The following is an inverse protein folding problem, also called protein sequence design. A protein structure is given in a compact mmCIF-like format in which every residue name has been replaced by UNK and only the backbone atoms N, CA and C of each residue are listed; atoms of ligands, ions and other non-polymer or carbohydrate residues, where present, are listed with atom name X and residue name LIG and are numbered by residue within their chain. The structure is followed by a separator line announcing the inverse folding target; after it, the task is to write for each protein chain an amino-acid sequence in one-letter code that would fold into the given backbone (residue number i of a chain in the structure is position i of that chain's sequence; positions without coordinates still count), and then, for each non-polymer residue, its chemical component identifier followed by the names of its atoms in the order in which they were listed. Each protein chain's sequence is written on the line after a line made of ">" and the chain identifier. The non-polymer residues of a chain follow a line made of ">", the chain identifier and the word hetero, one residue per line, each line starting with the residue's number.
data_IF_952105556931
#
_entry.id   IF_952105556931
#
_cell.length_a   1.000
_cell.length_b   1.000
_cell.length_c   1.000
_cell.angle_alpha   90.00
_cell.angle_beta   90.00
_cell.angle_gamma   90.00
#
_symmetry.space_group_name_H-M   'P 1'
#
loop_
_entity.id
_entity.type
_entity.pdbx_description
1 polymer ?
#
# COMPACT_ATOMS: atom_id res chain seq x y z
N UNK A 1 -25.68 -21.91 -16.92
CA UNK A 1 -24.55 -22.01 -15.67
C UNK A 1 -25.10 -22.70 -14.68
N UNK A 2 -25.67 -22.51 -13.05
CA UNK A 2 -25.92 -23.25 -11.87
C UNK A 2 -26.36 -24.49 -12.17
N UNK A 3 -27.47 -24.61 -13.25
CA UNK A 3 -28.03 -25.59 -13.73
C UNK A 3 -26.92 -26.48 -14.23
N UNK A 4 -26.29 -26.46 -15.28
CA UNK A 4 -25.72 -27.23 -16.80
C UNK A 4 -24.39 -27.79 -15.33
N UNK A 5 -23.59 -27.14 -14.32
CA UNK A 5 -22.96 -27.23 -13.54
C UNK A 5 -23.17 -28.67 -12.60
N UNK A 6 -24.31 -28.55 -12.23
CA UNK A 6 -25.18 -29.29 -11.29
C UNK A 6 -25.40 -30.53 -11.76
N UNK A 7 -25.88 -30.54 -13.55
CA UNK A 7 -25.97 -31.55 -14.42
C UNK A 7 -24.64 -32.32 -14.46
N UNK A 8 -24.08 -31.70 -14.50
CA UNK A 8 -22.50 -32.38 -15.04
C UNK A 8 -22.15 -33.04 -14.13
N UNK A 9 -22.18 -32.73 -12.57
CA UNK A 9 -21.78 -32.98 -11.27
C UNK A 9 -22.37 -34.65 -11.07
N UNK A 10 -23.78 -34.77 -11.39
CA UNK A 10 -24.48 -35.63 -11.46
C UNK A 10 -24.55 -36.40 -12.01
N UNK A 11 -23.74 -36.56 -13.39
CA UNK A 11 -23.32 -37.13 -14.44
C UNK A 11 -22.22 -37.69 -14.54
N UNK A 12 -21.28 -36.72 -13.12
CA UNK A 12 -19.88 -38.02 -13.01
C UNK A 12 -19.98 -39.44 -11.79
N UNK A 13 -19.25 -40.01 -12.40
CA UNK A 13 -19.43 -41.61 -11.35
C UNK A 13 -18.30 -40.64 -10.24
N UNK A 14 -18.52 -41.50 -9.06
CA UNK A 14 -17.26 -41.46 -7.78
C UNK A 14 -16.32 -41.54 -8.47
N UNK A 15 -15.68 -42.21 -9.18
CA UNK A 15 -14.17 -42.24 -9.76
C UNK A 15 -13.83 -40.88 -11.02
N UNK A 16 -14.98 -40.79 -11.61
CA UNK A 16 -14.79 -39.20 -12.12
C UNK A 16 -14.28 -38.29 -11.36
N UNK A 17 -15.04 -38.21 -10.09
CA UNK A 17 -14.68 -37.10 -9.37
C UNK A 17 -13.09 -37.17 -8.52
N UNK A 18 -13.02 -38.32 -8.17
CA UNK A 18 -11.76 -38.53 -7.28
C UNK A 18 -10.69 -38.09 -9.01
N UNK A 19 -10.80 -38.58 -10.37
CA UNK A 19 -9.48 -38.17 -11.05
C UNK A 19 -9.49 -36.61 -11.16
N UNK A 20 -10.57 -35.57 -11.40
CA UNK A 20 -10.76 -34.49 -11.79
C UNK A 20 -10.11 -34.18 -10.47
N UNK A 21 -10.56 -34.63 -8.97
CA UNK A 21 -9.74 -34.09 -7.99
C UNK A 21 -8.04 -33.99 -8.05
N UNK A 22 -7.97 -34.73 -8.41
CA UNK A 22 -6.29 -35.35 -8.69
C UNK A 22 -5.71 -34.72 -10.04
N UNK A 23 -6.50 -34.44 -10.68
CA UNK A 23 -6.09 -33.75 -11.81
C UNK A 23 -5.55 -32.25 -11.56
N UNK A 24 -7.08 -31.75 -10.79
CA UNK A 24 -6.52 -30.44 -10.03
C UNK A 24 -5.39 -30.02 -9.22
N UNK A 25 -5.11 -31.01 -8.42
CA UNK A 25 -4.04 -31.15 -7.74
C UNK A 25 -2.64 -31.36 -8.30
N UNK A 26 -2.36 -31.87 -8.97
CA UNK A 26 -1.56 -31.82 -10.37
C UNK A 26 -1.46 -30.45 -10.94
N UNK A 27 -2.33 -29.68 -11.45
CA UNK A 27 -2.19 -28.48 -11.97
C UNK A 27 -1.79 -27.76 -11.12
N UNK A 28 -2.45 -27.20 -9.97
CA UNK A 28 -2.19 -26.84 -9.20
C UNK A 28 -0.34 -26.81 -8.63
N UNK A 29 0.21 -27.90 -8.32
CA UNK A 29 1.71 -27.98 -8.26
C UNK A 29 2.13 -27.89 -8.88
N UNK A 30 1.73 -27.71 -10.56
CA UNK A 30 2.39 -27.15 -11.83
C UNK A 30 2.74 -25.96 -11.68
N UNK A 31 1.70 -25.05 -11.10
CA UNK A 31 1.35 -23.67 -10.76
C UNK A 31 2.04 -23.36 -10.14
N UNK A 32 2.36 -23.96 -8.63
CA UNK A 32 3.73 -23.68 -7.40
C UNK A 32 5.24 -24.00 -8.23
N UNK A 33 5.48 -24.95 -9.24
CA UNK A 33 6.59 -24.96 -9.26
C UNK A 33 7.25 -24.22 -10.60
N UNK A 34 5.99 -23.31 -11.35
CA UNK A 34 6.19 -22.59 -12.32
C UNK A 34 6.30 -21.31 -11.75
N UNK A 35 5.85 -21.06 -10.39
CA UNK A 35 6.29 -19.87 -9.84
C UNK A 35 7.93 -20.05 -8.94
N UNK A 36 7.79 -21.09 -8.75
CA UNK A 36 9.36 -21.25 -7.65
C UNK A 36 10.44 -21.22 -8.64
N UNK A 37 10.27 -21.73 -9.97
CA UNK A 37 11.35 -21.47 -11.53
C UNK A 37 11.68 -20.38 -12.01
N UNK A 38 10.71 -19.60 -11.73
CA UNK A 38 10.91 -18.07 -12.12
C UNK A 38 11.14 -17.02 -10.99
N UNK A 39 11.79 -17.62 -9.40
CA UNK A 39 12.15 -17.11 -8.60
C UNK A 39 13.44 -17.07 -8.85
N UNK A 40 14.13 -17.97 -9.96
CA UNK A 40 15.83 -18.75 -9.78
C UNK A 40 16.12 -17.49 -11.03
N UNK A 41 17.37 -16.90 -10.58
CA UNK A 41 18.44 -15.81 -10.82
C UNK A 41 18.85 -15.90 -12.42
N UNK A 42 18.84 -17.75 -12.95
CA UNK A 42 19.22 -17.84 -14.07
C UNK A 42 17.87 -17.72 -15.19
N UNK A 43 16.85 -18.37 -14.52
CA UNK A 43 15.70 -18.24 -15.07
C UNK A 43 15.12 -17.02 -16.07
N UNK A 44 15.27 -15.97 -15.36
CA UNK A 44 15.11 -14.91 -15.05
C UNK A 44 15.07 -13.92 -16.96
N UNK A 45 16.27 -14.83 -17.12
CA UNK A 45 17.17 -14.58 -18.51
C UNK A 45 16.90 -15.47 -19.33
N UNK A 46 16.03 -16.13 -19.69
CA UNK A 46 15.55 -16.91 -20.63
C UNK A 46 14.20 -16.84 -21.01
N UNK A 47 13.91 -15.57 -21.40
CA UNK A 47 12.66 -15.05 -21.65
C UNK A 47 11.37 -16.20 -22.06
N UNK A 48 12.25 -16.61 -23.88
CA UNK A 48 11.62 -17.17 -24.46
C UNK A 48 10.92 -18.60 -24.36
N UNK A 49 11.70 -19.03 -23.36
CA UNK A 49 10.92 -20.34 -22.86
C UNK A 49 10.71 -19.91 -21.97
N UNK A 50 10.69 -19.45 -20.87
CA UNK A 50 9.28 -18.58 -19.58
C UNK A 50 8.21 -18.29 -20.51
N UNK A 51 8.12 -17.52 -21.47
CA UNK A 51 6.68 -17.01 -22.12
C UNK A 51 6.48 -18.60 -23.05
N UNK A 52 7.03 -19.17 -23.26
CA UNK A 52 6.39 -20.49 -24.07
C UNK A 52 5.52 -21.41 -22.79
N UNK A 53 5.98 -21.38 -21.36
CA UNK A 53 5.31 -22.26 -20.95
C UNK A 53 4.22 -21.38 -19.78
N UNK A 54 4.03 -20.11 -19.72
CA UNK A 54 3.47 -19.16 -19.33
C UNK A 54 2.26 -19.44 -20.18
N UNK A 55 2.04 -18.96 -21.92
CA UNK A 55 1.33 -19.27 -22.87
C UNK A 55 0.43 -20.30 -22.37
N UNK A 56 1.04 -21.22 -22.54
CA UNK A 56 0.73 -22.79 -22.44
C UNK A 56 0.29 -23.55 -21.41
N UNK A 57 0.79 -23.07 -20.27
CA UNK A 57 0.41 -23.57 -19.02
C UNK A 57 -0.75 -22.53 -17.83
N UNK A 58 -0.39 -21.41 -18.16
CA UNK A 58 -1.18 -20.48 -17.12
C UNK A 58 -2.08 -19.85 -17.68
N UNK A 59 -1.83 -19.07 -18.75
CA UNK A 59 -2.59 -17.77 -19.81
C UNK A 59 -4.29 -18.57 -19.35
N UNK A 60 -4.29 -19.61 -20.41
CA UNK A 60 -6.05 -20.18 -20.68
C UNK A 60 -6.87 -20.64 -19.11
N UNK A 61 -5.63 -20.45 -17.84
CA UNK A 61 -6.31 -20.48 -16.70
C UNK A 61 -6.72 -19.61 -15.75
N UNK A 62 -6.13 -18.19 -16.47
CA UNK A 62 -6.92 -16.95 -15.73
C UNK A 62 -8.27 -16.33 -15.87
N UNK A 63 -8.78 -17.20 -16.57
CA UNK A 63 -10.41 -17.23 -16.76
C UNK A 63 -11.41 -18.07 -16.07
N UNK A 64 -10.26 -19.41 -15.43
CA UNK A 64 -10.92 -20.53 -15.00
C UNK A 64 -12.12 -20.29 -13.76
N UNK A 65 -13.35 -20.28 -13.48
CA UNK A 65 -13.97 -20.63 -13.05
C UNK A 65 -14.02 -21.05 -11.91
N UNK A 66 -12.77 -21.95 -11.43
CA UNK A 66 -12.45 -22.33 -9.94
C UNK A 66 -11.52 -21.41 -9.68
N UNK A 67 -12.24 -20.79 -8.58
CA UNK A 67 -11.28 -19.31 -7.79
C UNK A 67 -10.17 -19.35 -7.47
N UNK A 68 -10.06 -20.87 -7.01
CA UNK A 68 -8.54 -21.65 -6.46
C UNK A 68 -7.28 -22.29 -7.87
N UNK A 69 -7.70 -22.42 -8.80
CA UNK A 69 -6.97 -22.58 -10.16
C UNK A 69 -6.79 -20.71 -10.13
N UNK A 70 -7.69 -20.65 -10.68
CA UNK A 70 -7.86 -18.92 -11.68
C UNK A 70 -6.94 -18.51 -10.56
N UNK A 71 -6.56 -18.13 -8.93
CA UNK A 71 -5.94 -17.50 -8.12
C UNK A 71 -4.54 -18.13 -8.10
N UNK A 72 -4.14 -19.02 -8.32
CA UNK A 72 -2.74 -19.77 -8.05
C UNK A 72 -1.77 -19.59 -9.73
N UNK A 73 -3.25 -19.61 -10.96
CA UNK A 73 -2.97 -19.12 -12.00
C UNK A 73 -1.96 -17.71 -12.43
N UNK A 74 -2.66 -16.74 -11.52
CA UNK A 74 -2.45 -15.25 -11.65
C UNK A 74 -0.91 -15.07 -10.95
N UNK A 75 -0.92 -16.19 -9.63
CA UNK A 75 -0.12 -15.91 -8.80
C UNK A 75 1.84 -16.17 -9.39
N UNK A 76 1.48 -17.63 -10.39
CA UNK A 76 2.12 -18.36 -10.97
C UNK A 76 2.74 -16.98 -12.26
N UNK A 77 2.08 -16.18 -12.68
CA UNK A 77 1.82 -15.09 -13.56
C UNK A 77 2.85 -14.29 -13.14
N UNK A 78 2.82 -13.86 -11.87
CA UNK A 78 3.20 -12.72 -11.34
C UNK A 78 4.47 -12.67 -11.59
N UNK A 79 5.97 -13.55 -11.26
CA UNK A 79 6.76 -13.02 -11.11
C UNK A 79 7.37 -13.06 -13.03
N UNK A 80 6.95 -13.69 -13.71
CA UNK A 80 6.71 -13.47 -15.49
C UNK A 80 6.32 -11.74 -15.82
N UNK A 81 6.03 -11.24 -14.90
CA UNK A 81 4.92 -10.06 -15.35
C UNK A 81 6.26 -8.74 -14.37
N UNK A 82 7.05 -8.97 -13.57
CA UNK A 82 7.71 -8.11 -12.71
C UNK A 82 9.18 -8.35 -13.28
N UNK A 83 9.59 -9.29 -13.96
CA UNK A 83 11.18 -9.71 -14.92
C UNK A 83 11.06 -8.87 -16.07
N UNK A 84 10.88 -7.05 -16.28
CA UNK A 84 11.68 -6.70 -17.06
C UNK A 84 10.57 -6.77 -18.44
N UNK A 85 8.92 -7.22 -18.13
CA UNK A 85 8.35 -7.63 -19.17
C UNK A 85 6.90 -6.73 -19.08
N UNK A 86 7.28 -5.14 -19.30
CA UNK A 86 5.82 -4.47 -19.43
C UNK A 86 4.96 -4.67 -20.39
N UNK A 87 5.72 -5.52 -21.58
CA UNK A 87 4.46 -5.60 -22.34
C UNK A 87 3.22 -6.42 -22.00
N UNK A 88 4.17 -7.64 -21.52
CA UNK A 88 2.82 -8.84 -20.40
C UNK A 88 2.54 -8.01 -19.52
N UNK A 89 2.79 -7.48 -18.66
CA UNK A 89 2.25 -6.53 -17.65
C UNK A 89 1.09 -5.36 -18.05
N UNK A 90 1.25 -4.75 -18.98
CA UNK A 90 -0.25 -4.09 -20.07
C UNK A 90 -1.05 -4.63 -20.43
N UNK A 91 -0.49 -6.10 -21.01
CA UNK A 91 -1.56 -7.43 -21.43
C UNK A 91 -2.70 -7.85 -20.48
N UNK A 92 -1.93 -7.90 -19.29
CA UNK A 92 -2.56 -8.78 -18.24
C UNK A 92 -3.44 -8.00 -16.97
N UNK A 93 -2.59 -6.39 -17.05
CA UNK A 93 -2.94 -5.42 -15.65
C UNK A 93 -4.36 -5.26 -15.76
N UNK A 94 -5.27 -5.42 -16.89
CA UNK A 94 -6.92 -5.00 -16.88
C UNK A 94 -7.40 -7.08 -16.61
N UNK A 95 -6.89 -7.88 -16.24
CA UNK A 95 -7.09 -9.32 -15.31
C UNK A 95 -7.00 -8.97 -13.98
N UNK A 96 -5.70 -8.26 -13.87
CA UNK A 96 -5.59 -7.87 -12.42
C UNK A 96 -6.67 -7.05 -12.08
N UNK A 97 -6.76 -5.84 -12.14
CA UNK A 97 -8.51 -5.10 -12.34
C UNK A 97 -9.71 -5.79 -11.88
N UNK A 98 -9.94 -6.54 -13.15
CA UNK A 98 -11.17 -7.42 -12.82
C UNK A 98 -11.17 -8.51 -11.76
N UNK A 99 -10.58 -8.97 -11.53
CA UNK A 99 -10.17 -10.06 -10.45
C UNK A 99 -10.54 -9.07 -8.89
N UNK A 100 -10.10 -7.79 -8.99
CA UNK A 100 -9.96 -7.40 -7.48
C UNK A 100 -11.78 -6.94 -7.76
N UNK A 101 -12.20 -6.75 -8.59
CA UNK A 101 -13.71 -6.80 -8.34
C UNK A 101 -14.64 -7.56 -8.26
N UNK A 102 -13.77 -8.72 -8.71
CA UNK A 102 -14.88 -10.78 -8.10
C UNK A 102 -14.67 -10.77 -6.95
N UNK A 103 -16.00 -11.40 -6.64
CA UNK A 103 -16.22 -12.65 -5.45
C UNK A 103 -15.62 -13.81 -5.67
N UNK A 104 -15.24 -13.70 -3.80
CA UNK A 104 -14.32 -14.84 -3.71
C UNK A 104 -12.74 -14.33 -3.91
N UNK A 105 -12.06 -13.17 -4.30
CA UNK A 105 -10.81 -13.22 -4.71
C UNK A 105 -10.09 -12.69 -3.32
N UNK A 106 -9.03 -13.23 -3.33
CA UNK A 106 -7.51 -13.18 -2.01
C UNK A 106 -7.33 -11.51 -2.38
N UNK A 107 -8.11 -10.78 -1.96
CA UNK A 107 -7.78 -9.42 -2.36
C UNK A 107 -6.39 -8.85 -2.04
N UNK A 108 -5.89 -9.71 -0.68
CA UNK A 108 -4.87 -9.31 -0.46
C UNK A 108 -3.62 -9.88 -1.22
N UNK A 109 -3.60 -10.79 -2.05
CA UNK A 109 -2.98 -11.18 -2.86
C UNK A 109 -2.51 -10.47 -4.27
N UNK A 110 -4.26 -9.78 -4.70
CA UNK A 110 -4.84 -9.31 -5.72
C UNK A 110 -3.86 -8.00 -5.42
N UNK A 111 -4.10 -7.16 -4.52
CA UNK A 111 -3.40 -5.71 -4.11
C UNK A 111 -1.74 -5.86 -3.86
N UNK A 112 -1.21 -7.18 -3.45
CA UNK A 112 0.12 -6.61 -3.46
C UNK A 112 0.48 -7.03 -4.94
N UNK A 113 0.08 -7.69 -5.52
CA UNK A 113 0.38 -8.22 -7.16
C UNK A 113 0.66 -6.42 -7.93
N UNK A 114 -0.85 -5.98 -7.31
CA UNK A 114 -0.86 -4.66 -8.61
C UNK A 114 0.35 -3.78 -7.87
N UNK A 115 0.50 -3.36 -6.58
CA UNK A 115 0.89 -2.43 -6.28
C UNK A 115 2.84 -2.89 -6.68
N UNK A 116 3.08 -3.86 -6.44
CA UNK A 116 4.41 -4.19 -7.16
C UNK A 116 4.69 -3.94 -8.18
N UNK A 117 3.20 -4.31 -9.22
CA UNK A 117 3.70 -3.86 -10.48
C UNK A 117 3.93 -2.37 -10.99
N UNK A 118 3.17 -1.70 -9.83
CA UNK A 118 2.93 -0.14 -9.98
C UNK A 118 4.63 0.24 -9.51
N UNK A 119 5.13 -0.31 -8.48
CA UNK A 119 6.44 0.32 -8.05
C UNK A 119 7.77 -0.26 -9.06
N UNK A 120 7.35 -1.87 -9.59
CA UNK A 120 8.32 -1.67 -10.65
C UNK A 120 7.96 -0.69 -11.65
N UNK A 121 7.22 -0.33 -12.31
CA UNK A 121 6.86 0.25 -14.22
C UNK A 121 6.45 1.22 -13.75
N UNK A 122 6.56 1.99 -12.36
CA UNK A 122 5.47 3.27 -12.14
C UNK A 122 4.15 3.23 -13.18
N UNK A 123 3.24 3.98 -12.25
CA UNK A 123 1.40 4.12 -12.53
C UNK A 123 1.74 4.57 -14.52
N UNK A 124 2.67 6.10 -14.75
CA UNK A 124 2.32 6.23 -16.10
C UNK A 124 2.78 5.26 -17.25
N UNK A 125 3.71 4.03 -16.83
CA UNK A 125 3.75 2.99 -17.91
C UNK A 125 2.47 2.43 -17.77
N UNK A 126 1.03 2.28 -16.71
CA UNK A 126 0.03 1.58 -17.37
C UNK A 126 -1.20 2.54 -17.81
N UNK A 127 -1.21 4.05 -17.94
CA UNK A 127 -1.43 4.94 -18.66
C UNK A 127 -2.40 5.42 -17.44
N UNK A 128 -2.32 5.23 -16.23
CA UNK A 128 -2.59 5.41 -14.54
C UNK A 128 -2.81 7.11 -14.01
N UNK A 129 -3.29 7.44 -13.93
CA UNK A 129 -3.34 9.18 -13.57
C UNK A 129 -2.65 8.89 -11.85
N UNK A 130 -1.39 9.96 -11.71
CA UNK A 130 -1.31 9.84 -10.34
C UNK A 130 -1.53 10.95 -9.91
N UNK A 131 -1.87 11.73 -10.21
CA UNK A 131 -3.26 13.18 -9.63
C UNK A 131 -4.62 12.26 -9.31
N UNK A 132 -5.11 12.20 -7.80
CA UNK A 132 -6.41 11.99 -7.61
C UNK A 132 -7.14 12.77 -6.74
N UNK A 133 -6.60 14.02 -6.65
CA UNK A 133 -7.07 15.27 -5.82
C UNK A 133 -7.81 15.89 -6.42
N UNK A 134 -7.87 15.33 -8.10
CA UNK A 134 -8.82 16.50 -9.03
C UNK A 134 -9.95 15.88 -8.45
N UNK A 135 -11.53 16.70 -9.14
CA UNK A 135 -12.36 16.59 -8.39
C UNK A 135 -13.41 14.83 -9.59
N UNK A 136 -12.69 14.02 -9.24
CA UNK A 136 -13.19 13.25 -10.33
C UNK A 136 -14.23 12.34 -10.25
N UNK A 137 -15.39 12.52 -11.19
CA UNK A 137 -16.37 11.25 -10.72
C UNK A 137 -16.23 9.92 -11.11
N UNK A 138 -15.51 9.23 -10.43
CA UNK A 138 -15.36 7.58 -10.44
C UNK A 138 -16.77 6.87 -11.04
N UNK A 139 -16.77 6.02 -11.59
CA UNK A 139 -17.07 4.93 -12.14
C UNK A 139 -16.93 3.79 -10.67
N UNK A 140 -17.68 2.91 -10.26
CA UNK A 140 -17.68 2.06 -9.65
C UNK A 140 -16.71 1.09 -10.02
N UNK A 141 -16.15 0.93 -11.56
CA UNK A 141 -15.20 -0.24 -11.49
C UNK A 141 -13.85 0.22 -11.76
N UNK A 142 -12.98 -0.76 -11.19
CA UNK A 142 -11.52 -0.69 -11.54
C UNK A 142 -11.20 -0.91 -12.97
N UNK A 143 -11.00 0.30 -13.42
CA UNK A 143 -10.06 0.67 -14.47
C UNK A 143 -8.76 1.29 -14.13
N UNK A 144 -8.18 1.53 -15.21
CA UNK A 144 -6.96 2.16 -15.17
C UNK A 144 -6.89 4.15 -14.38
N UNK A 145 -8.06 4.38 -14.71
CA UNK A 145 -8.52 5.67 -14.63
C UNK A 145 -8.75 5.85 -12.80
N UNK A 146 -9.81 5.02 -12.42
CA UNK A 146 -10.55 4.97 -10.91
C UNK A 146 -10.10 4.09 -10.31
N UNK A 147 -8.58 2.93 -10.47
CA UNK A 147 -8.08 2.16 -9.76
C UNK A 147 -7.99 3.24 -8.36
N UNK A 148 -7.13 4.28 -8.81
CA UNK A 148 -6.22 4.70 -7.34
C UNK A 148 -7.20 5.59 -6.37
N UNK A 149 -8.18 6.16 -7.47
CA UNK A 149 -9.25 6.76 -6.06
C UNK A 149 -10.02 5.42 -5.48
N UNK A 150 -10.64 4.40 -6.14
CA UNK A 150 -11.55 3.44 -6.00
C UNK A 150 -10.88 2.92 -4.89
N UNK A 151 -9.19 2.13 -4.66
CA UNK A 151 -8.51 1.94 -3.57
C UNK A 151 -8.28 3.10 -2.35
N UNK A 152 -8.27 4.44 -3.00
CA UNK A 152 -7.96 4.99 -1.76
C UNK A 152 -9.45 5.46 -0.86
N UNK A 153 -10.44 5.06 -1.49
CA UNK A 153 -11.68 5.19 -1.15
C UNK A 153 -12.09 4.27 0.27
N UNK A 154 -11.57 2.63 -0.42
CA UNK A 154 -11.92 1.80 0.22
C UNK A 154 -11.02 1.41 1.17
N UNK A 155 -9.93 2.51 1.81
CA UNK A 155 -9.68 2.57 3.45
C UNK A 155 -10.54 3.06 3.92
N UNK A 156 -11.11 2.38 4.92
CA UNK A 156 -12.02 3.45 5.81
C UNK A 156 -11.14 4.08 7.21
N UNK A 157 -11.74 4.69 8.17
CA UNK A 157 -10.90 5.44 9.26
C UNK A 157 -10.50 3.77 10.18
N UNK A 158 -11.48 3.21 9.95
CA UNK A 158 -12.02 1.67 11.35
C UNK A 158 -10.87 0.51 10.92
N UNK A 159 -10.26 1.02 9.91
CA UNK A 159 -9.03 -0.12 9.49
C UNK A 159 -8.50 -0.97 10.94
N UNK A 160 -8.09 -2.26 10.96
CA UNK A 160 -7.43 -3.15 11.69
C UNK A 160 -6.55 -3.96 10.45
N UNK A 161 -5.57 -5.02 11.02
CA UNK A 161 -4.49 -5.33 11.39
C UNK A 161 -4.92 -6.15 10.15
N UNK A 162 -5.70 -7.03 10.11
CA UNK A 162 -6.40 -8.16 9.69
C UNK A 162 -7.05 -8.01 8.86
N UNK A 163 -7.19 -6.57 7.64
CA UNK A 163 -7.85 -5.84 6.22
C UNK A 163 -6.98 -5.44 5.57
N UNK A 164 -7.77 -6.14 4.57
CA UNK A 164 -6.56 -6.10 2.99
C UNK A 164 -6.85 -4.71 3.07
N UNK A 165 -7.09 -4.03 3.56
CA UNK A 165 -6.86 -2.04 3.52
C UNK A 165 -5.48 -2.11 4.54
N UNK A 166 -4.92 -2.67 5.05
CA UNK A 166 -3.38 -2.78 5.10
C UNK A 166 -2.67 -2.66 3.96
N UNK A 167 -2.53 -3.38 3.09
CA UNK A 167 -1.51 -3.89 2.20
C UNK A 167 -1.92 -2.22 1.34
N UNK A 168 -3.03 -1.83 1.24
CA UNK A 168 -3.68 -0.73 0.53
C UNK A 168 -2.64 0.31 0.83
N UNK A 169 -2.62 0.53 2.37
CA UNK A 169 -2.22 1.53 3.04
C UNK A 169 -0.28 1.77 3.03
N UNK A 170 -0.37 0.59 3.17
CA UNK A 170 1.29 0.32 3.47
C UNK A 170 1.33 0.70 1.98
N UNK A 171 0.52 0.03 0.69
CA UNK A 171 1.43 0.00 -0.39
C UNK A 171 1.05 1.41 -1.42
N UNK A 172 0.33 2.66 -0.39
CA UNK A 172 0.51 3.74 -1.14
C UNK A 172 1.23 5.19 -0.14
N UNK A 173 1.92 4.15 0.91
CA UNK A 173 2.63 4.87 1.83
C UNK A 173 4.26 4.72 0.88
N UNK A 174 4.30 3.20 -0.02
CA UNK A 174 5.74 2.86 -0.55
C UNK A 174 5.73 3.87 -2.08
N UNK A 175 4.30 4.11 -2.33
CA UNK A 175 4.28 4.68 -3.86
C UNK A 175 4.56 6.01 -3.43
N UNK A 176 4.29 6.70 -1.98
CA UNK A 176 4.30 8.31 -1.95
C UNK A 176 5.96 8.30 -1.61
N UNK A 177 6.92 7.71 -0.84
CA UNK A 177 8.02 7.22 -0.45
C UNK A 177 9.03 7.49 -2.19
N UNK A 178 8.61 6.46 -2.51
CA UNK A 178 9.19 6.52 -3.93
C UNK A 178 8.78 7.18 -5.39
N UNK A 179 8.25 8.48 -4.57
CA UNK A 179 7.48 9.60 -5.18
C UNK A 179 6.91 9.45 -6.91
N UNK A 180 6.27 8.37 -6.70
CA UNK A 180 5.46 7.68 -7.93
C UNK A 180 4.24 8.07 -7.63
N UNK A 181 3.98 8.33 -6.67
CA UNK A 181 2.52 9.05 -6.58
C UNK A 181 2.14 10.21 -5.21
N UNK A 182 1.62 10.81 -5.48
CA UNK A 182 1.13 11.96 -4.43
C UNK A 182 -0.40 12.29 -4.71
N UNK A 183 -0.80 12.17 -3.10
CA UNK A 183 -2.26 12.91 -2.68
C UNK A 183 -2.34 13.67 -1.96
N UNK A 184 -2.88 14.68 -1.84
CA UNK A 184 -3.05 15.44 -0.48
C UNK A 184 -4.39 14.90 0.32
N UNK A 185 -5.30 13.91 -0.21
CA UNK A 185 -6.37 13.38 -0.04
C UNK A 185 -5.99 11.84 0.67
N UNK A 186 -5.03 11.23 0.14
CA UNK A 186 -4.49 10.60 0.97
C UNK A 186 -3.40 10.61 2.16
N UNK A 187 -3.13 11.19 2.05
CA UNK A 187 -1.77 11.98 3.04
C UNK A 187 -3.04 11.95 4.18
N UNK A 188 -3.91 13.17 3.79
CA UNK A 188 -4.86 13.82 5.42
C UNK A 188 -5.40 12.23 5.80
N UNK A 189 -5.99 11.06 4.75
CA UNK A 189 -6.78 9.94 5.72
C UNK A 189 -5.76 9.42 6.53
N UNK A 190 -4.03 9.22 6.09
CA UNK A 190 -3.32 8.34 6.89
C UNK A 190 -3.06 9.27 8.01
N UNK A 191 -2.47 10.71 7.68
CA UNK A 191 -2.85 11.14 9.17
C UNK A 191 -3.84 11.55 10.40
N UNK A 192 -4.90 11.05 9.70
CA UNK A 192 -6.40 10.78 10.49
C UNK A 192 -6.18 9.03 11.38
N UNK A 193 -5.78 8.63 10.58
CA UNK A 193 -5.72 6.69 10.65
C UNK A 193 -4.08 6.90 11.78
N UNK A 194 -3.32 7.35 11.45
CA UNK A 194 -2.32 7.49 12.31
C UNK A 194 -2.96 8.07 13.99
N UNK A 195 -3.41 8.84 14.26
CA UNK A 195 -4.09 9.51 15.35
C UNK A 195 -4.82 8.82 15.83
N UNK A 196 -5.18 7.76 15.31
CA UNK A 196 -6.26 7.00 16.08
C UNK A 196 -6.15 6.19 17.08
N UNK A 197 -6.73 6.05 18.11
CA UNK A 197 -5.88 5.79 19.64
C UNK A 197 -5.61 4.41 19.41
N UNK A 198 -4.18 4.06 20.00
CA UNK A 198 -4.28 2.55 19.71
C UNK A 198 -4.74 1.45 20.17
N UNK A 199 -5.14 0.42 19.60
CA UNK A 199 -5.12 -0.50 19.75
C UNK A 199 -4.09 -1.98 19.50
N UNK A 200 -4.56 -3.22 20.19
CA UNK A 200 -3.85 -4.28 19.79
C UNK A 200 -4.06 -4.70 18.29
N UNK A 201 -5.41 -4.12 17.83
CA UNK A 201 -5.78 -4.46 16.45
C UNK A 201 -5.16 -3.20 15.42
N UNK A 202 -4.68 -2.73 15.84
CA UNK A 202 -4.49 -1.39 15.07
C UNK A 202 -2.74 -0.86 14.76
N UNK A 203 -2.22 -2.07 15.77
CA UNK A 203 -0.58 -2.04 15.90
C UNK A 203 0.46 -1.82 15.11
N UNK A 204 -0.01 -2.89 13.67
CA UNK A 204 0.66 -2.58 12.44
C UNK A 204 0.32 -1.85 11.37
N UNK A 205 -0.46 -1.06 11.72
CA UNK A 205 -1.15 -0.31 10.23
C UNK A 205 -0.34 1.09 11.13
N UNK A 206 -0.27 1.40 12.59
CA UNK A 206 0.47 2.64 12.98
C UNK A 206 1.53 2.37 12.91
N UNK A 207 2.50 1.61 13.23
CA UNK A 207 3.70 1.18 12.57
C UNK A 207 4.27 1.53 11.90
N UNK A 208 3.34 1.25 10.41
CA UNK A 208 3.39 1.48 8.73
C UNK A 208 3.87 3.06 8.94
N UNK A 209 2.42 3.48 9.57
CA UNK A 209 2.41 5.21 9.71
C UNK A 209 3.09 5.63 10.03
N UNK A 210 3.75 5.79 11.13
CA UNK A 210 4.79 5.97 11.94
C UNK A 210 6.24 6.01 11.14
N UNK A 211 6.27 4.41 10.61
CA UNK A 211 7.85 4.36 9.77
C UNK A 211 7.26 5.56 8.35
N UNK A 212 6.52 5.51 7.80
CA UNK A 212 6.02 6.01 6.47
C UNK A 212 6.56 7.34 6.75
N UNK A 213 5.87 8.28 8.27
CA UNK A 213 5.97 9.82 7.97
C UNK A 213 6.85 10.22 8.49
N UNK A 214 7.32 8.88 9.16
CA UNK A 214 9.14 9.43 9.91
C UNK A 214 10.28 9.60 8.58
N UNK A 215 10.29 8.63 7.51
CA UNK A 215 10.78 8.45 6.38
C UNK A 215 10.48 9.83 5.60
N UNK A 216 9.22 9.68 4.85
CA UNK A 216 8.74 11.20 4.58
C UNK A 216 8.77 12.24 4.57
N UNK A 217 8.91 12.75 5.74
CA UNK A 217 9.29 14.05 6.59
C UNK A 217 10.96 14.10 6.18
N UNK A 218 11.65 13.66 6.46
CA UNK A 218 13.17 13.25 6.14
C UNK A 218 13.66 13.30 4.78
N UNK A 219 12.90 12.38 3.66
CA UNK A 219 13.49 11.82 2.43
C UNK A 219 13.07 12.85 1.17
N UNK A 220 11.75 13.84 1.51
CA UNK A 220 10.99 14.33 0.48
C UNK A 220 10.76 15.43 0.93
N UNK A 221 11.42 16.62 0.33
CA UNK A 221 11.75 18.09 0.42
C UNK A 221 10.59 18.70 0.49
N UNK A 222 9.27 18.24 0.14
CA UNK A 222 8.54 19.05 -0.32
C UNK A 222 7.40 18.49 0.87
N UNK A 223 7.66 17.41 1.58
CA UNK A 223 6.81 16.70 2.46
C UNK A 223 6.24 17.73 3.48
N UNK A 224 7.13 18.43 4.21
CA UNK A 224 6.06 19.36 5.06
C UNK A 224 5.59 20.36 4.87
N UNK A 225 5.55 20.73 3.79
CA UNK A 225 4.76 21.76 2.86
C UNK A 225 2.98 21.09 2.18
N UNK A 226 3.63 19.53 2.09
CA UNK A 226 2.70 18.69 1.61
C UNK A 226 1.65 18.62 3.05
N UNK A 227 1.80 18.20 3.84
CA UNK A 227 1.77 18.01 5.46
C UNK A 227 0.57 19.46 5.84
N UNK A 228 0.99 20.86 5.61
CA UNK A 228 0.58 21.66 5.91
C UNK A 228 -0.51 22.10 4.85
N UNK A 229 -0.74 21.25 3.93
CA UNK A 229 -1.89 21.66 2.84
C UNK A 229 -3.10 20.33 3.38
N UNK A 230 -2.55 19.39 4.05
CA UNK A 230 -3.15 18.22 4.91
C UNK A 230 -4.02 18.69 5.78
N UNK A 231 -3.69 19.49 6.53
CA UNK A 231 -3.91 20.31 8.32
C UNK A 231 -5.58 20.78 7.67
N UNK A 232 -5.83 21.42 6.86
CA UNK A 232 -7.38 21.82 7.20
C UNK A 232 -7.98 20.75 6.80
N UNK A 233 -8.04 19.88 5.51
CA UNK A 233 -8.48 18.78 4.93
C UNK A 233 -8.91 17.89 6.05
N UNK A 234 -7.67 17.38 6.74
CA UNK A 234 -7.74 17.10 8.21
C UNK A 234 -9.04 17.24 9.05
N UNK A 235 -8.57 18.07 9.79
CA UNK A 235 -9.65 18.96 10.65
C UNK A 235 -11.26 18.89 10.09
N UNK A 236 -11.40 19.34 8.33
CA UNK A 236 -12.80 19.56 8.13
C UNK A 236 -13.09 17.39 8.20
N UNK A 237 -12.06 16.52 7.62
CA UNK A 237 -12.65 15.27 7.83
C UNK A 237 -12.99 14.85 9.21
N UNK A 238 -12.29 15.24 10.21
CA UNK A 238 -12.85 14.59 11.98
C UNK A 238 -14.22 15.67 12.37
N UNK A 239 -14.11 16.70 11.46
CA UNK A 239 -15.51 17.49 12.18
C UNK A 239 -16.49 16.54 11.39
N UNK A 240 -16.31 16.32 10.28
CA UNK A 240 -17.89 16.05 9.22
C UNK A 240 -18.15 14.75 9.41
N UNK A 241 -17.31 13.57 9.80
CA UNK A 241 -17.68 12.51 10.65
C UNK A 241 -17.50 12.09 12.18
N UNK A 242 -17.39 13.58 12.79
CA UNK A 242 -17.67 13.39 14.16
C UNK A 242 -16.06 12.07 14.44
N UNK A 243 -15.15 11.89 13.90
CA UNK A 243 -13.95 10.99 14.37
C UNK A 243 -13.92 11.07 15.79
N UNK A 244 -13.55 12.10 16.41
CA UNK A 244 -13.02 12.08 17.94
C UNK A 244 -12.97 11.26 18.69
N UNK A 245 -14.23 11.45 19.14
CA UNK A 245 -14.93 10.20 19.58
C UNK A 245 -14.95 9.15 19.15
N UNK A 246 -15.11 8.95 18.52
CA UNK A 246 -15.09 7.45 17.64
C UNK A 246 -14.01 6.60 17.45
N UNK A 247 -13.07 7.22 16.93
CA UNK A 247 -11.44 6.75 16.80
C UNK A 247 -10.30 7.16 18.26
N UNK A 248 -11.01 7.73 19.30
CA UNK A 248 -10.31 8.44 20.51
C UNK A 248 -8.74 8.75 20.16
N UNK A 249 -9.63 10.33 19.31
CA UNK A 249 -8.27 10.35 18.73
C UNK A 249 -7.76 11.75 19.80
N UNK A 250 -6.83 12.25 20.05
CA UNK A 250 -6.39 13.43 21.65
C UNK A 250 -6.11 14.46 20.03
N UNK A 251 -7.18 15.19 20.11
CA UNK A 251 -6.92 16.74 19.57
C UNK A 251 -5.99 17.78 19.93
N UNK A 252 -5.42 17.24 21.14
CA UNK A 252 -4.16 18.57 21.32
C UNK A 252 -2.97 17.92 20.60
N UNK A 253 -2.87 16.43 20.83
CA UNK A 253 -1.77 15.69 20.40
C UNK A 253 -1.26 15.73 19.32
N UNK A 254 -2.80 15.79 18.30
CA UNK A 254 -2.58 15.64 17.08
C UNK A 254 -2.22 17.51 16.37
N UNK A 255 -2.58 17.92 17.16
CA UNK A 255 -2.12 19.30 16.73
C UNK A 255 -0.78 19.75 17.26
N UNK A 256 -0.19 19.46 18.28
CA UNK A 256 0.75 19.82 18.58
C UNK A 256 1.63 18.79 17.42
N UNK A 257 1.23 17.77 17.23
CA UNK A 257 2.41 17.23 16.06
C UNK A 257 2.43 17.97 14.99
N UNK A 258 1.37 17.87 14.26
CA UNK A 258 1.07 18.15 13.06
C UNK A 258 1.93 19.60 12.86
N UNK A 259 1.47 20.50 13.95
CA UNK A 259 2.69 21.80 13.97
C UNK A 259 3.73 21.57 13.96
N UNK A 260 4.57 20.87 14.34
CA UNK A 260 5.50 20.16 14.64
C UNK A 260 6.03 19.76 13.14
N UNK A 261 5.35 19.16 12.28
CA UNK A 261 6.05 18.07 11.18
C UNK A 261 5.77 19.31 10.39
N UNK A 262 5.10 20.64 10.54
CA UNK A 262 4.80 21.94 9.42
C UNK A 262 6.06 22.88 9.77
N UNK A 263 6.48 22.64 10.64
CA UNK A 263 7.81 23.54 11.27
C UNK A 263 8.83 23.66 10.57
N UNK A 264 9.45 22.90 9.47
CA UNK A 264 10.24 22.55 8.63
C UNK A 264 9.93 23.72 7.25
N UNK A 265 8.65 24.20 6.97
CA UNK A 265 8.00 24.75 5.92
C UNK A 265 7.51 26.05 6.00
N UNK A 266 6.83 26.30 7.25
CA UNK A 266 6.34 27.28 8.19
C UNK A 266 6.83 28.55 7.67
N UNK A 267 8.39 28.48 7.88
CA UNK A 267 9.49 29.28 7.89
C UNK A 267 9.74 29.70 6.65
N UNK A 268 9.05 29.22 5.64
CA UNK A 268 9.57 29.82 4.24
C UNK A 268 8.48 30.75 3.61
N UNK A 269 7.02 30.21 3.94
CA UNK A 269 5.58 30.79 3.41
C UNK A 269 4.86 31.74 4.25
N UNK A 270 5.77 32.25 5.15
CA UNK A 270 4.93 32.93 6.85
C UNK A 270 3.44 33.02 6.62
N UNK A 271 2.83 33.57 5.52
CA UNK A 271 1.65 34.67 5.67
C UNK A 271 0.48 33.71 4.87
N UNK A 272 0.46 32.45 4.24
CA UNK A 272 -0.44 31.54 3.53
C UNK A 272 -1.55 30.93 4.30
N UNK A 273 -0.42 29.83 4.87
CA UNK A 273 -0.79 28.33 5.05
C UNK A 273 -1.28 29.06 6.85
N UNK A 274 -0.22 29.50 7.33
CA UNK A 274 -1.12 30.26 8.65
C UNK A 274 -2.20 31.28 8.70
N UNK A 275 -2.56 31.78 7.96
CA UNK A 275 -3.98 32.51 7.15
C UNK A 275 -4.63 31.35 7.17
N UNK A 276 -4.64 30.33 6.32
CA UNK A 276 -5.66 29.56 6.44
C UNK A 276 -6.36 28.69 7.54
N UNK A 277 -4.82 27.93 7.97
CA UNK A 277 -5.25 27.49 9.70
C UNK A 277 -5.99 28.63 10.49
N UNK A 278 -5.75 29.54 10.49
CA UNK A 278 -6.07 30.62 11.72
C UNK A 278 -7.21 30.69 11.54
N UNK A 279 -7.79 30.54 9.82
CA UNK A 279 -9.26 31.31 9.25
C UNK A 279 -10.18 30.26 9.21
N UNK A 280 -9.72 28.84 9.32
CA UNK A 280 -10.50 27.97 9.26
C UNK A 280 -11.01 27.58 11.45
N UNK A 281 -9.57 27.87 12.15
CA UNK A 281 -10.48 28.11 13.10
C UNK A 281 -10.86 29.27 13.98
N UNK A 282 -11.49 30.32 13.17
CA UNK A 282 -12.17 31.30 13.13
C UNK A 282 -13.64 31.32 13.01
N UNK A 283 -13.88 29.88 11.97
CA UNK A 283 -15.08 29.79 11.36
C UNK A 283 -15.98 28.58 12.06
N UNK A 284 -15.45 27.89 12.72
CA UNK A 284 -15.63 26.39 13.07
C UNK A 284 -16.42 26.83 14.78
N UNK A 285 -15.57 27.63 15.47
CA UNK A 285 -15.78 28.11 16.60
C UNK A 285 -16.86 29.13 17.11
N UNK A 286 -16.91 30.30 16.16
CA UNK A 286 -17.90 31.43 16.58
C UNK A 286 -17.74 32.20 18.10
N UNK A 287 -16.73 31.75 18.70
CA UNK A 287 -16.30 32.19 20.50
C UNK A 287 -15.08 32.07 21.05
N UNK A 288 -13.72 31.47 19.74
CA UNK A 288 -12.95 31.31 20.21
C UNK A 288 -12.18 32.45 20.02
N UNK A 289 -11.79 33.14 21.17
CA UNK A 289 -10.77 34.45 21.40
C UNK A 289 -9.51 34.57 19.97
N UNK A 290 -9.66 35.03 19.23
CA UNK A 290 -8.71 35.04 18.26
C UNK A 290 -7.12 35.52 19.08
N UNK A 291 -7.27 36.23 19.84
CA UNK A 291 -6.20 37.14 20.29
C UNK A 291 -5.40 35.47 21.51
N UNK A 292 -6.34 34.66 21.87
CA UNK A 292 -5.48 33.46 22.79
C UNK A 292 -4.84 32.41 21.47
N UNK A 293 -5.68 31.83 20.71
CA UNK A 293 -4.64 31.48 19.72
C UNK A 293 -3.96 32.01 19.10
N UNK A 294 -4.20 33.21 18.79
CA UNK A 294 -3.35 34.48 18.22
C UNK A 294 -1.80 34.32 19.34
N UNK A 295 -2.15 34.77 20.46
CA UNK A 295 -0.74 34.66 21.07
C UNK A 295 0.08 33.30 21.56
N UNK A 296 -0.91 32.20 21.57
CA UNK A 296 -0.32 30.72 21.58
C UNK A 296 0.57 30.35 20.50
N UNK A 297 0.10 30.41 19.19
CA UNK A 297 0.85 30.90 18.08
C UNK A 297 2.04 31.84 18.15
N UNK A 298 1.76 32.95 18.50
CA UNK A 298 2.68 33.50 18.39
C UNK A 298 3.55 33.46 19.55
N UNK A 299 3.05 32.62 20.82
CA UNK A 299 4.45 32.74 21.71
C UNK A 299 4.84 31.21 21.53
N UNK A 300 4.38 30.12 20.54
CA UNK A 300 5.32 29.05 20.21
C UNK A 300 6.66 29.73 18.61
N UNK A 301 5.79 30.67 18.00
CA UNK A 301 6.58 31.88 16.94
C UNK A 301 7.88 32.20 17.86
N UNK A 302 7.51 32.84 19.13
CA UNK A 302 8.60 33.20 20.14
C UNK A 302 9.72 32.40 20.71
N UNK A 303 8.83 31.44 21.24
CA UNK A 303 9.50 30.55 22.52
C UNK A 303 11.04 30.05 21.66
N UNK A 304 10.91 29.83 20.15
CA UNK A 304 11.78 28.67 19.02
C UNK A 304 13.10 29.68 18.87
N UNK A 305 12.93 31.22 19.00
CA UNK A 305 13.98 31.78 18.78
C UNK A 305 14.81 32.23 20.00
N UNK A 306 14.96 31.21 21.26
CA UNK A 306 15.38 31.16 22.67
C UNK A 306 15.69 29.78 23.14
N UNK A 307 15.01 28.63 23.14
CA UNK A 307 15.28 27.38 23.23
C UNK A 307 15.97 26.42 22.29
N UNK A 308 16.09 25.86 22.25
CA UNK A 308 16.85 24.66 21.85
C UNK A 308 16.25 23.07 22.02
N UNK A 309 15.04 23.24 22.03
CA UNK A 309 14.04 22.32 22.27
C UNK A 309 14.03 20.96 21.57
N UNK A 310 14.56 19.86 21.92
CA UNK A 310 14.37 18.48 21.25
C UNK A 310 13.60 18.53 20.34
N UNK A 311 14.49 18.18 18.81
CA UNK A 311 13.62 17.49 17.47
C UNK A 311 12.85 16.44 18.14
N UNK A 312 11.79 15.80 17.36
CA UNK A 312 11.36 14.93 17.58
C UNK A 312 12.55 13.75 17.07
N UNK A 313 12.79 14.05 15.87
CA UNK A 313 14.64 13.49 15.39
C UNK A 313 15.78 14.53 15.72
N UNK A 314 16.06 14.61 17.23
CA UNK A 314 17.52 14.43 17.36
C UNK A 314 18.18 13.83 16.91
N UNK A 315 19.52 14.11 16.55
CA UNK A 315 20.56 13.36 16.84
C UNK A 315 20.76 12.09 17.38
N UNK A 316 20.35 11.46 19.08
CA UNK A 316 20.35 10.67 19.38
C UNK A 316 18.93 9.83 18.95
N UNK A 317 17.78 10.53 19.00
CA UNK A 317 16.89 9.00 18.47
C UNK A 317 17.24 8.59 17.24
N UNK A 318 18.20 9.41 16.07
CA UNK A 318 18.47 8.87 14.93
C UNK A 318 19.71 8.05 15.37
N UNK A 319 20.61 7.59 15.93
CA UNK A 319 21.85 6.76 16.62
C UNK A 319 20.54 5.11 16.22
N UNK A 320 19.74 5.55 17.06
CA UNK A 320 18.74 4.25 17.68
C UNK A 320 18.29 3.31 15.94
N UNK A 321 17.80 4.44 15.25
CA UNK A 321 17.41 4.07 13.49
C UNK A 321 18.44 3.69 12.92
N UNK A 322 19.74 4.19 13.07
CA UNK A 322 20.93 3.87 12.45
C UNK A 322 21.53 2.29 12.55
N UNK A 323 21.40 1.87 13.68
CA UNK A 323 21.51 0.68 14.08
C UNK A 323 20.71 -0.23 13.63
N UNK A 324 19.64 -0.22 13.67
CA UNK A 324 18.42 -1.02 12.46
C UNK A 324 18.94 -1.35 11.45
N UNK A 325 19.60 -0.33 10.49
CA UNK A 325 19.65 -1.02 9.10
C UNK A 325 21.06 -1.03 8.74
N UNK A 326 22.38 -1.58 9.84
CA UNK A 326 23.54 -1.56 9.63
C UNK A 326 23.99 -2.66 10.30
N UNK A 327 23.33 -3.66 10.23
CA UNK A 327 23.96 -5.38 9.98
C UNK A 327 23.94 -5.66 8.64
N UNK A 328 25.43 -5.81 8.16
CA UNK A 328 25.82 -6.41 6.56
C UNK A 328 25.53 -5.29 5.68
N UNK A 329 26.85 -4.43 5.57
CA UNK A 329 27.16 -5.00 3.95
C UNK A 329 28.71 -3.90 4.06
N UNK A 330 29.62 -4.12 4.56
CA UNK A 330 30.79 -3.30 4.46
C UNK A 330 31.57 -4.37 2.93
N UNK A 331 31.29 -3.77 2.27
CA UNK A 331 31.88 -4.46 0.59
C UNK A 331 31.95 -2.78 0.05
N UNK A 332 33.32 -1.86 -0.28
CA UNK A 332 33.29 -0.72 -1.13
C UNK A 332 33.74 -1.73 -2.63
N UNK A 333 32.91 -1.51 -3.24
CA UNK A 333 33.26 -1.23 -5.01
C UNK A 333 32.68 -0.56 -5.81
N UNK A 334 33.04 0.36 -6.48
CA UNK A 334 32.78 1.27 -7.55
C UNK A 334 32.22 0.35 -9.17
N UNK A 335 31.23 0.41 -9.37
CA UNK A 335 30.86 -0.20 -10.24
C UNK A 335 29.53 -0.12 -10.86
N UNK A 336 29.05 0.72 -12.07
CA UNK A 336 28.26 1.21 -12.95
C UNK A 336 26.13 1.30 -12.68
N UNK A 337 26.15 2.00 -12.98
CA UNK A 337 24.55 2.66 -12.92
C UNK A 337 23.79 1.78 -13.55
N UNK A 338 23.96 0.89 -14.35
CA UNK A 338 23.01 0.05 -15.18
C UNK A 338 22.83 -1.12 -14.08
N UNK A 339 23.64 -1.92 -12.92
CA UNK A 339 23.16 -2.61 -11.96
C UNK A 339 22.25 -2.20 -10.74
N UNK A 340 22.32 -0.55 -10.82
CA UNK A 340 21.05 -0.13 -9.67
C UNK A 340 20.02 -0.51 -9.92
N UNK A 341 19.19 -0.98 -11.53
CA UNK A 341 17.80 -1.14 -11.69
C UNK A 341 17.74 -2.47 -11.36
N UNK A 342 18.79 -3.78 -11.41
CA UNK A 342 18.65 -5.04 -11.08
C UNK A 342 19.02 -5.40 -10.03
N UNK A 343 19.78 -4.67 -8.96
CA UNK A 343 19.28 -4.80 -7.68
C UNK A 343 18.17 -4.36 -7.41
N UNK A 344 17.38 -3.37 -7.70
CA UNK A 344 16.04 -3.15 -7.04
C UNK A 344 15.30 -4.36 -7.66
N UNK A 345 15.26 -4.80 -8.61
CA UNK A 345 14.72 -5.79 -9.23
C UNK A 345 14.50 -7.01 -8.47
N UNK A 346 16.25 -7.48 -7.75
CA UNK A 346 16.09 -8.40 -7.08
C UNK A 346 15.74 -8.09 -5.76
N UNK A 347 15.65 -7.37 -4.94
CA UNK A 347 15.48 -6.95 -3.64
C UNK A 347 13.60 -7.20 -3.66
N UNK A 348 12.90 -6.13 -4.66
CA UNK A 348 11.70 -6.28 -4.67
C UNK A 348 11.39 -8.09 -4.67
N UNK A 349 11.93 -8.92 -5.62
CA UNK A 349 11.30 -10.48 -5.87
C UNK A 349 11.63 -11.02 -4.80
N UNK A 350 12.68 -10.98 -3.94
CA UNK A 350 13.27 -11.29 -1.95
C UNK A 350 12.38 -11.20 -1.22
N UNK A 351 11.73 -9.53 -1.36
CA UNK A 351 10.83 -8.81 -0.46
C UNK A 351 9.15 -9.92 -0.26
N UNK A 352 8.90 -9.98 -1.86
CA UNK A 352 7.59 -10.43 -2.02
C UNK A 352 7.74 -12.05 -2.09
N UNK A 353 9.03 -12.38 -1.92
CA UNK A 353 8.91 -14.30 -2.02
C UNK A 353 8.82 -14.07 -0.49
N UNK A 354 9.06 -13.68 0.37
CA UNK A 354 9.01 -13.94 2.16
C UNK A 354 8.01 -13.38 2.58
N UNK A 355 7.30 -12.18 2.25
CA UNK A 355 5.70 -11.98 2.19
C UNK A 355 4.58 -12.92 1.78
N UNK A 356 4.94 -13.12 0.41
CA UNK A 356 4.11 -14.32 -0.12
C UNK A 356 4.09 -15.58 0.41
N UNK A 357 5.01 -16.28 1.17
CA UNK A 357 5.61 -17.36 1.67
C UNK A 357 4.93 -17.25 3.30
N UNK A 358 5.32 -16.17 4.02
CA UNK A 358 4.38 -16.10 5.22
C UNK A 358 3.04 -15.87 4.92
N UNK A 359 2.01 -14.89 4.61
CA UNK A 359 0.68 -15.16 4.30
C UNK A 359 -0.06 -16.34 3.94
N UNK A 360 0.68 -17.07 2.80
CA UNK A 360 0.35 -18.33 2.83
C UNK A 360 0.60 -19.60 3.89
N UNK A 361 1.54 -19.48 4.71
CA UNK A 361 1.88 -20.24 5.68
C UNK A 361 1.15 -20.63 6.56
N UNK A 362 0.82 -18.93 7.32
CA UNK A 362 -0.33 -18.85 8.11
C UNK A 362 -1.81 -19.41 7.46
N UNK A 363 -2.60 -19.72 6.77
CA UNK A 363 -3.31 -20.27 5.98
C UNK A 363 -3.45 -21.01 6.40
N UNK A 364 -2.42 -22.03 6.00
CA UNK A 364 -2.25 -23.73 5.60
C UNK A 364 -2.15 -24.10 7.24
N UNK A 365 -2.16 -23.25 8.16
CA UNK A 365 -2.18 -23.59 9.99
C UNK A 365 -3.38 -23.38 10.20
N UNK A 366 -4.15 -22.63 9.62
CA UNK A 366 -5.68 -22.43 9.96
C UNK A 366 -6.54 -23.41 9.49
N UNK A 367 -6.03 -23.88 8.00
CA UNK A 367 -6.56 -25.38 7.60
C UNK A 367 -6.30 -26.34 8.19
N UNK A 368 -5.33 -26.73 8.71
CA UNK A 368 -5.19 -27.65 9.52
C UNK A 368 -5.56 -28.11 11.20
N UNK A 369 -5.89 -26.60 11.42
CA UNK A 369 -6.54 -26.88 12.89
C UNK A 369 -7.75 -27.08 13.00
N UNK A 370 -8.49 -26.53 11.91
CA UNK A 370 -9.81 -26.79 11.06
C UNK A 370 -10.13 -28.70 10.80
N UNK A 371 -9.34 -29.33 10.66
CA UNK A 371 -9.42 -30.48 10.45
C UNK A 371 -9.44 -31.70 11.70
N UNK A 372 -8.99 -31.05 12.53
CA UNK A 372 -8.25 -31.97 14.00
C UNK A 372 -9.12 -31.72 14.73
N UNK A 373 -10.94 -30.83 14.73
CA UNK A 373 -11.88 -30.87 15.59
C UNK A 373 -13.13 -31.50 14.38
#
# INVERSE_FOLDING_TARGET
>A
MKSEYNNINNLLTDNDKKLVKEAVKILLKSFELVFQVQQMIKVSNERSLMTDIIQNMIVDYLKCLIVDIRMNAIRALTPYLMVNNLNAAKFHINTIFFEISSPMTDMHLMLQILFELFLTYGLKSFDISDDIDADLICDDDFTGENILPLLADSVDFEIDDSSYKTVIVESFCNLIVFQEFKSIYVISKFLIIWFKGLTSETFNVYQTLMKFFTTYMFHIPSSSSTIAKCYVPVLKQIAKHKLINKLSIDLNEMNTTLLNLCQGTIFRDENKQLMLIVNWLCIKDGKTNIKKLRQKFSSILLKEKSEDHGNLFSKENIKYISLIYNEDDDNDDDEDEENEHQYRNLSSMKCMSEDIKKSFNMKNQEQSSSLNE
#
